data_IF_086711048876
#
_entry.id   IF_086711048876
#
_cell.length_a   1.000
_cell.length_b   1.000
_cell.length_c   1.000
_cell.angle_alpha   90.00
_cell.angle_beta   90.00
_cell.angle_gamma   90.00
#
_symmetry.space_group_name_H-M   'P 1'
#
loop_
_entity.id
_entity.type
_entity.pdbx_description
1 polymer ?
#
# COMPACT_ATOMS: atom_id res chain seq x y z
N UNK A 1 25.15 -12.81 4.72
CA UNK A 1 24.38 -11.39 4.79
C UNK A 1 22.53 -11.32 5.54
N UNK A 2 22.69 -11.36 6.32
CA UNK A 2 21.02 -11.16 6.82
C UNK A 2 20.69 -10.12 6.07
N UNK A 3 19.55 -10.60 5.44
CA UNK A 3 18.84 -9.35 4.47
C UNK A 3 18.22 -8.60 5.81
N UNK A 4 18.36 -7.78 5.87
CA UNK A 4 17.15 -6.66 6.39
C UNK A 4 16.33 -6.86 5.71
N UNK A 5 14.94 -7.77 5.81
CA UNK A 5 13.61 -7.53 5.22
C UNK A 5 13.25 -5.89 6.42
N UNK A 6 13.25 -5.13 4.84
CA UNK A 6 12.58 -4.07 5.79
C UNK A 6 11.33 -4.29 6.03
N UNK A 7 10.53 -4.19 7.16
CA UNK A 7 9.36 -4.19 8.00
C UNK A 7 7.90 -3.87 7.13
N UNK A 8 8.30 -3.44 6.22
CA UNK A 8 7.13 -3.02 5.30
C UNK A 8 7.18 -4.63 3.92
N UNK A 9 9.06 -5.09 3.43
CA UNK A 9 9.12 -5.81 2.67
C UNK A 9 8.34 -7.56 3.69
N UNK A 10 8.53 -7.34 4.93
CA UNK A 10 8.22 -8.35 5.54
C UNK A 10 6.91 -8.77 5.66
N UNK A 11 5.80 -7.48 6.04
CA UNK A 11 4.42 -7.73 5.80
C UNK A 11 3.33 -7.73 4.84
N UNK A 12 4.41 -6.97 3.31
CA UNK A 12 3.81 -7.26 2.32
C UNK A 12 4.44 -8.38 1.54
N UNK A 13 4.80 -9.39 2.54
CA UNK A 13 5.35 -10.63 2.05
C UNK A 13 4.21 -11.59 2.33
N UNK A 14 4.23 -11.32 4.10
CA UNK A 14 2.96 -11.89 4.65
C UNK A 14 1.36 -12.15 4.02
N UNK A 15 0.96 -10.63 3.53
CA UNK A 15 -0.22 -10.04 2.77
C UNK A 15 -0.43 -11.11 1.71
N UNK A 16 0.57 -10.98 0.58
CA UNK A 16 0.40 -12.14 -0.92
C UNK A 16 0.36 -13.39 -0.30
N UNK A 17 0.89 -14.18 1.23
CA UNK A 17 0.85 -15.40 1.40
C UNK A 17 -0.76 -15.56 1.45
N UNK A 18 -1.16 -15.31 2.07
CA UNK A 18 -2.89 -15.22 2.20
C UNK A 18 -4.19 -15.32 1.43
N UNK A 19 -4.23 -14.97 0.66
CA UNK A 19 -5.57 -15.23 -0.59
C UNK A 19 -4.99 -14.01 -1.93
N UNK A 20 -4.12 -14.54 -2.68
CA UNK A 20 -3.60 -13.26 -3.39
C UNK A 20 -4.71 -12.81 -4.57
N UNK A 21 -5.69 -13.68 -4.27
CA UNK A 21 -6.83 -13.07 -5.47
C UNK A 21 -7.02 -12.13 -4.22
N UNK A 22 -7.70 -12.03 -3.35
CA UNK A 22 -8.47 -11.14 -2.65
C UNK A 22 -7.55 -9.72 -2.65
N UNK A 23 -6.10 -10.24 -1.95
CA UNK A 23 -5.26 -9.27 -2.19
C UNK A 23 -4.91 -8.36 -3.21
N UNK A 24 -5.24 -9.05 -4.64
CA UNK A 24 -5.36 -8.39 -6.09
C UNK A 24 -6.64 -7.38 -6.24
N UNK A 25 -7.78 -8.02 -5.72
CA UNK A 25 -8.88 -6.98 -5.66
C UNK A 25 -9.26 -6.07 -4.89
N UNK A 26 -8.55 -6.16 -3.94
CA UNK A 26 -8.46 -5.20 -2.49
C UNK A 26 -8.18 -3.91 -2.81
N UNK A 27 -9.44 -2.61 -2.45
CA UNK A 27 -9.09 -1.23 -3.50
C UNK A 27 -9.47 -0.56 -1.52
N UNK A 28 -9.28 0.62 -1.30
CA UNK A 28 -9.69 1.47 -0.54
C UNK A 28 -10.89 1.59 -0.45
N UNK A 29 -11.66 1.84 0.19
CA UNK A 29 -13.32 2.59 0.07
C UNK A 29 -13.44 3.83 -0.51
N UNK A 30 -14.34 4.26 -0.90
CA UNK A 30 -14.37 5.29 -1.96
C UNK A 30 -13.91 6.72 -1.06
N UNK A 31 -14.57 6.72 0.75
CA UNK A 31 -14.61 7.82 1.04
C UNK A 31 -12.74 7.56 1.91
N UNK A 32 -12.34 7.12 1.73
CA UNK A 32 -10.69 6.85 1.85
C UNK A 32 -10.04 7.41 0.84
N UNK A 33 -10.51 7.25 -0.33
CA UNK A 33 -9.99 7.46 -1.93
C UNK A 33 -10.35 8.71 -2.01
N UNK A 34 -11.27 9.76 -1.66
CA UNK A 34 -11.65 10.82 -1.70
C UNK A 34 -10.98 11.82 -0.87
N UNK A 35 -11.10 11.09 0.11
CA UNK A 35 -9.75 11.70 1.59
C UNK A 35 -8.16 12.35 1.05
N UNK A 36 -7.33 10.77 0.38
CA UNK A 36 -6.16 10.87 -0.26
C UNK A 36 -6.22 12.09 -1.07
N UNK A 37 -7.10 12.33 -1.80
CA UNK A 37 -7.16 13.05 -3.30
C UNK A 37 -7.23 14.62 -2.85
N UNK A 38 -8.47 14.85 -1.80
CA UNK A 38 -8.06 16.14 -1.38
C UNK A 38 -6.83 16.41 -0.30
N UNK A 39 -6.28 15.50 0.10
CA UNK A 39 -5.08 15.61 0.92
C UNK A 39 -4.22 16.42 -0.37
N UNK A 40 -3.78 15.41 -1.30
CA UNK A 40 -2.89 15.25 -2.56
C UNK A 40 -2.81 17.13 -3.42
N UNK A 41 -4.96 17.53 -3.93
CA UNK A 41 -5.30 18.61 -3.91
C UNK A 41 -4.61 19.35 -2.88
N UNK A 42 -4.79 19.82 -1.78
CA UNK A 42 -4.29 20.71 -0.90
C UNK A 42 -2.44 20.58 -0.60
N UNK A 43 -1.79 19.69 -0.98
CA UNK A 43 -0.69 19.49 -0.98
C UNK A 43 0.52 20.45 -2.00
N UNK A 44 -0.81 20.39 -3.17
CA UNK A 44 -0.54 21.07 -4.40
C UNK A 44 -0.25 22.31 -3.92
N UNK A 45 -1.17 23.03 -3.56
CA UNK A 45 -2.05 24.54 -2.73
C UNK A 45 -0.48 24.78 -1.85
N UNK A 46 0.25 23.76 -1.53
CA UNK A 46 0.71 23.92 0.26
C UNK A 46 -0.17 24.43 1.38
N UNK A 47 -1.54 23.85 1.35
CA UNK A 47 -2.20 23.98 2.49
C UNK A 47 -2.69 23.22 3.35
N UNK A 48 -1.79 22.29 3.35
CA UNK A 48 -1.60 20.72 4.80
C UNK A 48 -1.06 21.43 5.92
N UNK A 49 -2.35 20.98 6.97
CA UNK A 49 -2.06 21.16 8.59
C UNK A 49 -0.60 20.33 8.92
N UNK A 50 -0.13 20.20 9.64
CA UNK A 50 1.15 19.14 10.22
C UNK A 50 0.24 17.75 10.75
N UNK A 51 -1.26 17.73 11.06
CA UNK A 51 -2.00 16.69 11.01
C UNK A 51 -2.33 15.59 9.78
N UNK A 52 -2.76 16.88 8.54
CA UNK A 52 -2.84 16.56 7.15
C UNK A 52 -1.90 15.79 6.62
N UNK A 53 -0.54 16.50 7.10
CA UNK A 53 0.88 16.18 6.30
C UNK A 53 1.31 14.44 6.80
N UNK A 54 1.07 14.54 8.61
CA UNK A 54 1.24 12.77 8.82
C UNK A 54 0.01 11.62 8.69
N UNK A 55 -1.31 12.60 8.53
CA UNK A 55 -2.05 11.86 7.71
C UNK A 55 -1.62 11.04 6.00
N UNK A 56 -0.92 11.68 5.39
CA UNK A 56 -1.21 11.79 4.64
C UNK A 56 0.73 11.01 4.12
N UNK A 57 1.22 11.37 5.08
CA UNK A 57 2.48 10.30 4.80
C UNK A 57 2.04 8.72 5.54
N UNK A 58 1.24 8.39 6.37
CA UNK A 58 1.23 7.36 6.72
C UNK A 58 0.19 6.60 5.37
N UNK A 59 -0.89 7.01 4.60
CA UNK A 59 -1.22 6.70 3.24
C UNK A 59 -0.22 6.64 2.35
N UNK A 60 0.73 6.83 2.39
CA UNK A 60 2.03 6.50 1.62
C UNK A 60 2.58 5.58 1.49
N UNK A 61 3.05 5.46 2.95
CA UNK A 61 3.40 4.36 3.93
C UNK A 61 2.45 2.77 3.53
N UNK A 62 1.21 2.76 3.88
CA UNK A 62 0.02 1.76 3.73
C UNK A 62 0.28 1.75 2.01
N UNK A 63 0.25 2.67 1.07
CA UNK A 63 0.18 2.43 -0.04
C UNK A 63 1.25 1.59 -1.25
N UNK A 64 2.60 1.98 -0.47
CA UNK A 64 3.78 1.27 -0.67
C UNK A 64 3.41 -0.53 -0.18
N UNK A 65 3.09 -0.26 0.82
CA UNK A 65 3.05 -1.89 1.43
C UNK A 65 2.04 -2.99 0.66
N UNK A 66 1.26 -2.09 0.28
CA UNK A 66 -0.39 -3.11 -0.67
C UNK A 66 0.62 -2.75 -1.72
N UNK A 67 1.03 -1.62 -2.75
CA UNK A 67 1.91 -2.01 -3.93
C UNK A 67 2.58 -3.57 -3.80
N UNK A 68 3.64 -3.49 -2.87
CA UNK A 68 4.73 -4.63 -3.02
C UNK A 68 3.78 -5.92 -2.80
N UNK A 69 2.65 -6.27 -2.05
CA UNK A 69 1.83 -7.27 -1.58
C UNK A 69 1.23 -7.62 -2.59
N UNK A 70 0.81 -6.73 -3.72
CA UNK A 70 -0.14 -7.18 -4.81
C UNK A 70 1.17 -7.38 -6.05
N UNK A 71 2.04 -7.10 -6.34
CA UNK A 71 3.20 -7.02 -7.06
C UNK A 71 3.42 -8.87 -6.60
N UNK A 72 4.01 -9.10 -5.24
CA UNK A 72 3.95 -10.91 -4.90
C UNK A 72 3.09 -11.91 -4.81
N UNK A 73 1.96 -11.33 -4.62
CA UNK A 73 0.68 -11.94 -4.78
C UNK A 73 0.25 -12.65 -6.25
N UNK A 74 0.80 -11.59 -7.76
CA UNK A 74 0.68 -11.68 -8.70
C UNK A 74 2.21 -12.53 -9.01
N UNK A 75 3.09 -12.53 -8.67
CA UNK A 75 4.26 -13.68 -8.49
C UNK A 75 4.03 -14.87 -8.02
N UNK A 76 3.01 -15.29 -7.21
CA UNK A 76 3.04 -16.61 -6.79
C UNK A 76 1.59 -17.04 -7.50
N UNK A 77 0.56 -16.14 -7.65
CA UNK A 77 0.02 -16.31 -8.76
C UNK A 77 0.21 -17.46 -10.37
N UNK A 78 1.49 -17.16 -10.70
CA UNK A 78 2.29 -17.41 -11.62
C UNK A 78 3.09 -18.44 -11.53
N UNK A 79 3.16 -18.52 -10.27
CA UNK A 79 4.35 -19.82 -10.20
C UNK A 79 3.02 -21.34 -9.38
N UNK A 80 2.51 -20.73 -9.17
CA UNK A 80 0.99 -22.02 -8.76
C UNK A 80 0.22 -22.57 -10.29
N UNK A 81 0.71 -21.53 -11.44
CA UNK A 81 -0.21 -21.90 -12.93
C UNK A 81 1.21 -23.00 -13.22
N UNK A 82 2.13 -22.63 -12.71
CA UNK A 82 3.43 -23.97 -14.15
C UNK A 82 3.58 -24.67 -13.05
#
# INVERSE_FOLDING_TARGET
MVAYQNIYDSLAEFIAGMDPVKVLAFHAPENIQERVEFLLEKKQEDTLTEREKEELEHYFILEHIVRLAKSRARLRLSQQQS
#
